data_IF_167388287618
#
_entry.id   IF_167388287618
#
_cell.length_a   1.000
_cell.length_b   1.000
_cell.length_c   1.000
_cell.angle_alpha   90.00
_cell.angle_beta   90.00
_cell.angle_gamma   90.00
#
_symmetry.space_group_name_H-M   'P 1'
#
loop_
_entity.id
_entity.type
_entity.pdbx_description
1 polymer ?
#
# COMPACT_ATOMS: atom_id res chain seq x y z
N UNK A 1 -18.31 7.02 47.78
CA UNK A 1 -16.82 6.50 47.79
C UNK A 1 -16.87 5.26 46.64
N UNK A 2 -16.91 5.23 45.79
CA UNK A 2 -15.99 5.90 44.38
C UNK A 2 -14.91 5.01 43.88
N UNK A 3 -15.44 3.45 43.67
CA UNK A 3 -14.18 2.55 43.28
C UNK A 3 -15.01 1.23 42.55
N UNK A 4 -16.30 1.69 42.23
CA UNK A 4 -16.69 0.73 41.13
C UNK A 4 -16.55 1.28 39.83
N UNK A 5 -16.78 2.81 39.45
CA UNK A 5 -16.63 3.06 38.04
C UNK A 5 -15.10 2.88 37.61
N UNK A 6 -14.47 2.63 38.38
CA UNK A 6 -12.55 2.43 37.64
C UNK A 6 -12.69 1.21 36.76
N UNK A 7 -13.09 0.60 37.26
CA UNK A 7 -13.02 -0.95 36.46
C UNK A 7 -13.40 -1.19 34.96
N UNK A 8 -14.76 -0.18 34.67
CA UNK A 8 -15.06 -0.71 33.21
C UNK A 8 -14.30 0.44 32.07
N UNK A 9 -13.65 1.47 33.18
CA UNK A 9 -12.81 2.32 31.96
C UNK A 9 -11.41 1.99 30.85
N UNK A 10 -11.11 0.51 31.52
CA UNK A 10 -9.94 0.22 31.10
C UNK A 10 -9.95 -1.06 30.03
N UNK A 11 -11.11 -1.70 29.70
CA UNK A 11 -11.59 -2.71 28.95
C UNK A 11 -11.85 -2.01 27.32
N UNK A 12 -12.38 -0.91 27.29
CA UNK A 12 -13.07 -0.17 25.75
C UNK A 12 -12.06 0.42 25.33
N UNK A 13 -10.56 0.72 25.40
CA UNK A 13 -9.92 1.42 24.58
C UNK A 13 -8.76 0.49 23.47
N UNK A 14 -9.02 -0.98 24.03
CA UNK A 14 -8.25 -1.67 22.37
C UNK A 14 -8.93 -1.83 21.45
N UNK A 15 -10.21 -1.68 21.34
CA UNK A 15 -11.35 -2.29 20.09
C UNK A 15 -11.34 -0.78 18.94
N UNK A 16 -10.86 -0.25 18.91
CA UNK A 16 -10.89 1.38 17.56
C UNK A 16 -9.22 1.60 17.33
N UNK A 17 -8.52 0.94 17.06
CA UNK A 17 -7.21 1.16 15.70
C UNK A 17 -7.42 0.02 14.95
N UNK A 18 -8.97 0.18 14.14
CA UNK A 18 -9.62 0.18 12.73
C UNK A 18 -8.95 1.06 12.10
N UNK A 19 -7.75 1.66 11.76
CA UNK A 19 -7.09 2.29 10.67
C UNK A 19 -8.31 1.73 10.01
N UNK A 20 -9.05 2.75 9.06
CA UNK A 20 -9.43 2.80 7.76
C UNK A 20 -8.54 3.31 7.05
N UNK A 21 -7.10 2.41 6.66
CA UNK A 21 -6.46 3.15 5.69
C UNK A 21 -7.18 2.96 4.21
N UNK A 22 -7.50 4.62 3.98
CA UNK A 22 -7.96 4.25 2.13
C UNK A 22 -6.80 3.61 1.60
N UNK A 23 -7.14 2.84 1.16
CA UNK A 23 -5.83 2.10 0.23
C UNK A 23 -5.71 2.79 -1.07
N UNK A 24 -4.34 3.70 -0.91
CA UNK A 24 -3.93 4.50 -2.36
C UNK A 24 -3.76 3.12 -3.38
N UNK A 25 -4.23 3.50 -4.55
CA UNK A 25 -4.03 2.43 -5.61
C UNK A 25 -2.46 3.10 -6.15
N UNK A 26 -1.99 1.88 -6.32
CA UNK A 26 -0.62 2.31 -7.33
C UNK A 26 -0.91 2.72 -8.47
N UNK A 27 0.39 3.63 -9.45
CA UNK A 27 -0.06 4.26 -10.28
C UNK A 27 1.53 3.80 -10.84
N UNK A 28 1.10 4.09 -12.30
CA UNK A 28 2.17 4.06 -13.34
C UNK A 28 2.46 5.81 -13.81
N UNK A 29 3.55 6.31 -12.92
CA UNK A 29 4.27 7.82 -13.10
C UNK A 29 6.21 7.78 -13.64
N UNK A 30 6.35 6.67 -13.48
CA UNK A 30 7.84 6.68 -13.96
C UNK A 30 7.87 7.04 -15.50
N UNK A 31 8.83 7.67 -16.05
CA UNK A 31 9.26 8.06 -17.64
C UNK A 31 9.47 6.99 -18.10
N UNK A 32 8.88 6.28 -18.85
CA UNK A 32 9.08 5.14 -19.70
C UNK A 32 10.34 5.36 -20.94
N UNK A 33 11.00 6.61 -21.06
CA UNK A 33 12.01 7.16 -22.22
C UNK A 33 13.21 7.22 -21.27
N UNK A 34 12.96 7.18 -19.96
CA UNK A 34 14.25 7.40 -19.41
C UNK A 34 14.37 6.14 -18.29
N UNK A 35 13.24 5.18 -18.06
CA UNK A 35 13.25 3.88 -16.96
C UNK A 35 12.16 3.06 -17.45
N UNK A 36 12.43 2.50 -18.85
CA UNK A 36 11.41 1.51 -19.59
C UNK A 36 11.15 0.15 -18.34
N UNK A 37 12.58 -0.29 -17.74
CA UNK A 37 11.97 -1.04 -16.64
C UNK A 37 11.26 -1.13 -15.68
N UNK A 38 11.53 0.20 -14.82
CA UNK A 38 10.95 0.36 -13.92
C UNK A 38 9.54 1.15 -14.58
N UNK A 39 9.32 1.28 -15.17
CA UNK A 39 7.49 1.93 -15.29
C UNK A 39 7.42 0.83 -16.13
N UNK A 40 7.58 -0.47 -16.79
CA UNK A 40 7.07 -1.54 -16.55
C UNK A 40 6.82 -2.12 -15.37
N UNK A 41 7.64 -2.67 -14.49
CA UNK A 41 6.93 -2.67 -13.21
C UNK A 41 6.12 -2.16 -12.41
N UNK A 42 6.08 -0.69 -12.47
CA UNK A 42 4.82 -0.17 -12.07
C UNK A 42 3.58 -1.17 -13.06
N UNK A 43 3.83 -0.93 -14.27
CA UNK A 43 2.45 -1.24 -14.74
C UNK A 43 2.17 -2.72 -14.33
N UNK A 44 3.34 -3.72 -13.78
CA UNK A 44 2.76 -5.20 -13.65
C UNK A 44 1.97 -5.13 -11.95
N UNK A 45 2.85 -3.48 -11.31
CA UNK A 45 2.16 -3.62 -9.70
C UNK A 45 0.83 -3.42 -9.95
N UNK A 46 0.31 -2.21 -10.85
CA UNK A 46 -1.14 -1.64 -11.13
C UNK A 46 -1.87 -3.31 -11.52
N UNK A 47 -1.37 -3.86 -12.27
CA UNK A 47 -2.02 -5.19 -12.95
C UNK A 47 -2.64 -6.09 -11.61
N UNK A 48 -1.46 -6.94 -11.14
CA UNK A 48 -1.34 -7.19 -10.13
C UNK A 48 -2.30 -6.97 -8.77
N UNK A 49 -2.40 -5.28 -8.61
CA UNK A 49 -3.41 -4.82 -7.55
C UNK A 49 -4.58 -4.99 -7.79
N UNK A 50 -5.22 -4.63 -9.16
CA UNK A 50 -6.48 -4.64 -9.51
C UNK A 50 -6.89 -6.64 -9.75
N UNK A 51 -6.08 -7.18 -9.90
CA UNK A 51 -6.30 -8.78 -10.00
C UNK A 51 -6.64 -9.14 -8.68
N UNK A 52 -5.76 -8.79 -7.57
CA UNK A 52 -6.19 -9.14 -6.56
C UNK A 52 -7.34 -8.55 -5.91
N UNK A 53 -8.06 -6.89 -5.81
CA UNK A 53 -9.18 -6.47 -5.81
C UNK A 53 -10.50 -7.43 -6.55
N UNK A 54 -10.38 -7.91 -7.93
CA UNK A 54 -11.19 -8.92 -8.63
C UNK A 54 -11.25 -10.30 -7.76
N UNK A 55 -10.34 -10.47 -7.32
CA UNK A 55 -9.89 -11.80 -6.39
C UNK A 55 -10.56 -11.84 -4.75
N UNK A 56 -10.80 -10.49 -4.30
CA UNK A 56 -11.68 -9.54 -3.08
C UNK A 56 -12.90 -10.53 -3.56
N UNK A 57 -13.54 -9.18 -4.27
CA UNK A 57 -14.52 -9.36 -5.04
C UNK A 57 -15.08 -11.02 -5.17
N UNK A 58 -14.45 -11.75 -5.72
CA UNK A 58 -14.60 -13.39 -6.07
C UNK A 58 -14.67 -14.11 -5.00
N UNK A 59 -13.94 -13.60 -3.35
CA UNK A 59 -14.01 -14.49 -2.43
C UNK A 59 -14.85 -13.74 -1.41
N UNK A 60 -16.20 -12.79 -1.99
CA UNK A 60 -16.89 -12.41 -0.75
C UNK A 60 -16.43 -11.73 -0.04
N UNK A 61 -14.87 -11.00 -0.05
CA UNK A 61 -14.26 -10.36 0.70
C UNK A 61 -13.49 -11.61 1.84
N UNK A 62 -13.81 -12.37 1.60
CA UNK A 62 -13.50 -13.47 3.39
C UNK A 62 -12.03 -14.28 2.61
N UNK A 63 -11.21 -13.37 2.32
CA UNK A 63 -9.73 -13.75 1.92
C UNK A 63 -8.79 -13.39 3.70
N UNK A 64 -9.72 -13.43 4.50
CA UNK A 64 -8.50 -13.19 6.13
C UNK A 64 -7.87 -11.64 6.48
N UNK A 65 -8.14 -11.09 5.40
CA UNK A 65 -7.62 -10.04 5.06
C UNK A 65 -5.95 -9.91 4.06
N UNK A 66 -6.11 -10.89 4.15
CA UNK A 66 -4.39 -10.79 3.02
C UNK A 66 -4.56 -10.41 1.93
N UNK A 67 -5.47 -10.21 1.06
CA UNK A 67 -5.74 -9.48 -0.47
C UNK A 67 -5.67 -8.08 0.37
N UNK A 68 -6.07 -7.45 1.23
CA UNK A 68 -6.34 -6.39 1.50
C UNK A 68 -4.15 -5.89 1.52
N UNK A 69 -3.72 -6.27 2.63
CA UNK A 69 -2.25 -6.33 2.69
C UNK A 69 -1.45 -6.83 1.66
N UNK A 70 -1.80 -7.51 0.82
CA UNK A 70 -1.62 -7.59 -0.68
C UNK A 70 -1.09 -6.90 -1.15
N UNK A 71 -2.20 -5.92 -1.53
CA UNK A 71 -2.53 -4.77 -1.93
C UNK A 71 -1.55 -3.26 -1.65
N UNK A 72 -1.65 -3.35 -0.29
CA UNK A 72 -0.86 -2.03 0.33
C UNK A 72 0.81 -2.27 0.44
N UNK A 73 0.89 -4.05 0.44
CA UNK A 73 2.39 -4.27 0.42
C UNK A 73 2.83 -3.65 -1.67
N UNK A 74 2.03 -4.03 -2.37
CA UNK A 74 1.92 -3.69 -4.04
C UNK A 74 2.12 -2.22 -3.74
N UNK A 75 1.32 -1.51 -2.80
CA UNK A 75 1.60 0.30 -3.05
C UNK A 75 3.09 0.36 -2.66
N UNK A 76 3.86 -0.17 -1.33
CA UNK A 76 5.10 0.09 -1.14
C UNK A 76 5.99 -0.20 -2.32
N UNK A 77 5.70 -1.51 -2.72
CA UNK A 77 6.38 -1.31 -4.16
C UNK A 77 6.70 -0.56 -5.18
N UNK A 78 5.48 0.14 -5.39
CA UNK A 78 4.49 0.76 -6.48
C UNK A 78 5.92 2.52 -5.95
N UNK A 79 6.17 2.48 -4.80
CA UNK A 79 6.55 3.85 -4.35
C UNK A 79 7.98 3.47 -4.04
N UNK A 80 8.57 2.83 -3.87
CA UNK A 80 10.01 2.06 -3.50
C UNK A 80 10.06 2.10 -5.24
N UNK A 81 9.60 1.79 -6.32
CA UNK A 81 9.72 1.96 -7.68
C UNK A 81 10.32 3.60 -8.12
N UNK A 82 9.25 4.10 -7.71
CA UNK A 82 9.55 5.65 -8.25
C UNK A 82 10.46 6.35 -7.88
N UNK A 83 11.17 5.93 -6.37
CA UNK A 83 12.19 6.33 -5.30
C UNK A 83 13.60 6.08 -6.02
N UNK A 84 13.20 5.06 -6.37
CA UNK A 84 14.71 4.42 -7.38
C UNK A 84 15.24 5.21 -8.65
N UNK A 85 13.71 5.41 -9.39
CA UNK A 85 13.83 6.48 -10.35
C UNK A 85 14.54 7.91 -10.54
N UNK A 86 13.60 8.39 -8.93
CA UNK A 86 14.28 9.58 -8.71
C UNK A 86 15.97 9.75 -8.60
N UNK A 87 16.16 8.60 -7.21
CA UNK A 87 17.23 8.63 -7.13
C UNK A 87 18.42 8.22 -7.98
N UNK A 88 18.14 7.57 -9.47
CA UNK A 88 18.69 7.32 -10.54
C UNK A 88 19.30 8.64 -11.42
N UNK A 89 17.92 9.15 -11.36
CA UNK A 89 18.02 10.45 -12.08
C UNK A 89 19.04 11.67 -11.37
N UNK A 90 18.81 11.58 -10.09
CA UNK A 90 19.42 12.51 -9.35
C UNK A 90 21.10 11.94 -9.64
N UNK A 91 20.93 10.86 -9.62
CA UNK A 91 22.78 10.43 -9.66
C UNK A 91 23.50 11.18 -11.05
N UNK A 92 22.34 10.79 -11.90
CA UNK A 92 22.64 11.23 -13.61
C UNK A 92 23.20 12.29 -13.78
N UNK A 93 22.06 13.74 -13.05
CA UNK A 93 22.43 15.08 -12.84
C UNK A 93 23.80 14.91 -12.40
N UNK A 94 24.22 14.67 -11.50
CA UNK A 94 25.58 15.02 -10.86
C UNK A 94 26.79 14.72 -11.82
N UNK A 95 26.44 13.77 -12.75
CA UNK A 95 27.42 13.58 -13.56
C UNK A 95 27.42 14.43 -14.78
N UNK A 96 26.76 15.60 -14.74
CA UNK A 96 27.09 16.76 -16.01
C UNK A 96 27.81 17.44 -15.60
#
# INVERSE_FOLDING_TARGET
>A
MTKKIQAFTAALVVVLFCGITLAQEPVVDIDATVHPNLANAQKHVVEANREIATAQKDNRYDMKGHAEKARQLLVQVNQELKAAAEAANAANMKKK
#
